data_IF_450502192937
#
_entry.id   IF_450502192937
#
_cell.length_a   1.000
_cell.length_b   1.000
_cell.length_c   1.000
_cell.angle_alpha   90.00
_cell.angle_beta   90.00
_cell.angle_gamma   90.00
#
_symmetry.space_group_name_H-M   'P 1'
#
loop_
_entity.id
_entity.type
_entity.pdbx_description
1 polymer ?
#
# COMPACT_ATOMS: atom_id res chain seq x y z
N UNK A 1 46.97 40.15 -28.22
CA UNK A 1 46.11 40.50 -28.26
C UNK A 1 45.18 39.62 -28.16
N UNK A 2 44.21 39.02 -26.67
CA UNK A 2 42.89 39.32 -26.39
C UNK A 2 42.11 38.92 -27.71
N UNK A 3 41.33 38.09 -27.60
CA UNK A 3 39.63 37.56 -27.23
C UNK A 3 39.36 36.16 -27.02
N UNK A 4 39.10 35.72 -26.10
CA UNK A 4 38.85 34.47 -25.22
C UNK A 4 37.65 34.38 -25.67
N UNK A 5 36.37 33.95 -25.98
CA UNK A 5 35.45 34.26 -26.29
C UNK A 5 34.48 33.37 -25.01
N UNK A 6 33.66 33.98 -24.51
CA UNK A 6 32.68 33.04 -23.73
C UNK A 6 32.59 31.48 -23.79
N UNK A 7 32.45 30.98 -22.39
CA UNK A 7 31.18 29.74 -22.58
C UNK A 7 31.14 30.04 -21.39
N UNK A 8 29.66 30.12 -20.83
CA UNK A 8 29.02 30.32 -19.82
C UNK A 8 29.09 28.72 -19.31
N UNK A 9 29.23 28.30 -18.07
CA UNK A 9 28.79 26.61 -17.39
C UNK A 9 27.39 27.37 -16.96
N UNK A 10 26.74 26.92 -17.56
CA UNK A 10 25.16 26.62 -17.75
C UNK A 10 24.92 25.21 -16.87
N UNK A 11 25.29 24.60 -15.61
CA UNK A 11 24.99 23.67 -15.10
C UNK A 11 23.38 23.32 -15.03
N UNK A 12 23.01 22.45 -15.86
CA UNK A 12 21.64 22.16 -15.97
C UNK A 12 21.54 21.09 -14.85
N UNK A 13 21.41 21.21 -13.61
CA UNK A 13 20.81 19.87 -12.79
C UNK A 13 19.56 19.36 -12.89
N UNK A 14 20.38 18.70 -13.57
CA UNK A 14 19.37 16.98 -14.13
C UNK A 14 18.40 16.68 -12.84
N UNK A 15 16.98 17.24 -12.11
CA UNK A 15 16.27 16.66 -11.10
C UNK A 15 15.84 15.41 -12.21
N UNK A 16 16.59 14.07 -11.42
CA UNK A 16 16.18 12.76 -11.66
C UNK A 16 14.57 11.74 -10.58
N UNK A 17 13.35 12.68 -10.80
CA UNK A 17 12.39 12.61 -9.68
C UNK A 17 12.17 10.95 -10.30
N UNK A 18 12.81 10.02 -9.28
CA UNK A 18 12.27 8.73 -9.26
C UNK A 18 10.48 8.33 -8.87
N UNK A 19 10.05 7.91 -9.29
CA UNK A 19 8.90 7.59 -9.27
C UNK A 19 8.87 6.34 -7.64
N UNK A 20 8.49 7.43 -6.57
CA UNK A 20 8.29 6.06 -5.40
C UNK A 20 7.05 5.06 -5.66
N UNK A 21 7.39 3.91 -5.91
CA UNK A 21 6.42 3.40 -5.97
C UNK A 21 6.09 2.49 -4.56
N UNK A 22 4.84 3.42 -3.98
CA UNK A 22 4.43 2.84 -3.01
C UNK A 22 3.66 1.41 -3.20
N UNK A 23 3.77 0.68 -2.46
CA UNK A 23 3.50 -1.06 -2.62
C UNK A 23 1.72 -0.83 -2.50
N UNK A 24 1.53 -1.26 -3.53
CA UNK A 24 -0.03 -1.53 -3.97
C UNK A 24 -0.79 -2.98 -3.82
N UNK A 25 -1.16 -3.53 -3.26
CA UNK A 25 -1.84 -4.97 -3.25
C UNK A 25 -3.12 -4.80 -3.79
N UNK A 26 -3.39 -5.62 -5.07
CA UNK A 26 -4.57 -6.04 -5.49
C UNK A 26 -5.71 -6.59 -4.47
N UNK A 27 -6.83 -6.81 -4.81
CA UNK A 27 -7.61 -7.55 -3.97
C UNK A 27 -8.17 -8.25 -4.79
N UNK A 28 -9.27 -9.11 -5.03
CA UNK A 28 -10.06 -10.44 -6.08
C UNK A 28 -11.48 -9.24 -5.96
N UNK A 29 -11.44 -8.22 -5.61
CA UNK A 29 -12.30 -7.25 -6.49
C UNK A 29 -11.82 -6.25 -7.28
N UNK A 30 -12.16 -6.02 -8.68
CA UNK A 30 -11.53 -5.29 -9.40
C UNK A 30 -11.97 -3.70 -9.15
N UNK A 31 -10.67 -2.94 -9.31
CA UNK A 31 -10.39 -1.89 -8.82
C UNK A 31 -10.69 -1.36 -7.25
N UNK A 32 -10.02 -2.43 -6.49
CA UNK A 32 -10.10 -2.32 -5.00
C UNK A 32 -9.11 -2.65 -4.86
N UNK A 33 -7.87 -2.21 -4.00
CA UNK A 33 -6.84 -1.80 -3.94
C UNK A 33 -6.22 -1.32 -1.96
N UNK A 34 -5.07 -2.41 -1.63
CA UNK A 34 -5.14 -2.03 -0.55
C UNK A 34 -3.35 -1.13 -0.53
N UNK A 35 -3.12 -0.28 0.02
CA UNK A 35 -1.90 0.41 0.12
C UNK A 35 -1.14 0.46 1.92
N UNK A 36 -0.27 0.73 1.70
CA UNK A 36 0.70 1.35 3.24
C UNK A 36 0.29 0.30 4.32
N UNK A 37 0.05 -0.71 3.42
CA UNK A 37 -0.15 -2.09 4.67
C UNK A 37 1.31 -2.57 5.36
N UNK A 38 0.97 -2.16 6.87
CA UNK A 38 2.26 -2.35 7.70
C UNK A 38 1.42 -3.56 9.22
N UNK A 39 1.97 -4.14 9.92
CA UNK A 39 1.86 -4.14 11.48
C UNK A 39 2.24 -3.55 12.23
N UNK A 40 1.53 -3.49 13.10
CA UNK A 40 1.81 -2.58 14.39
C UNK A 40 2.36 -3.71 15.75
N UNK A 41 3.76 -2.87 16.42
CA UNK A 41 3.63 -3.84 17.75
C UNK A 41 2.70 -4.65 18.52
N UNK A 42 1.40 -4.15 18.70
CA UNK A 42 0.41 -4.85 19.38
C UNK A 42 -0.06 -5.81 18.15
N UNK A 43 0.32 -6.12 17.11
CA UNK A 43 -0.47 -7.34 16.62
C UNK A 43 -1.27 -6.58 15.67
N UNK A 44 -1.26 -5.41 15.09
CA UNK A 44 -2.89 -5.34 14.49
C UNK A 44 -2.14 -4.67 12.77
N UNK A 45 -2.79 -5.23 12.33
CA UNK A 45 -2.37 -4.90 10.50
C UNK A 45 -3.19 -3.19 10.19
N UNK A 46 -2.63 -2.85 9.92
CA UNK A 46 -2.90 -1.11 9.29
C UNK A 46 -2.95 -0.92 7.81
N UNK A 47 -3.89 -0.60 6.93
CA UNK A 47 -3.90 -0.02 5.62
C UNK A 47 -4.55 0.62 5.27
N UNK A 48 -4.50 1.22 4.07
CA UNK A 48 -5.22 2.24 3.19
C UNK A 48 -6.21 1.42 2.09
N UNK A 49 -7.10 1.28 2.66
CA UNK A 49 -8.08 1.08 1.62
C UNK A 49 -8.81 2.15 0.09
N UNK A 50 -8.64 1.73 -1.01
CA UNK A 50 -9.08 2.51 -2.15
C UNK A 50 -10.29 1.52 -2.88
N UNK A 51 -11.30 2.39 -3.49
CA UNK A 51 -12.24 1.56 -4.36
C UNK A 51 -12.06 2.58 -5.11
N UNK A 52 -11.21 2.52 -6.51
CA UNK A 52 -11.53 2.95 -7.69
C UNK A 52 -12.78 3.12 -8.46
N UNK A 53 -13.71 2.26 -8.72
CA UNK A 53 -15.07 1.57 -9.40
C UNK A 53 -16.18 2.72 -8.58
N UNK A 54 -16.61 3.24 -9.76
CA UNK A 54 -18.02 4.11 -8.95
C UNK A 54 -19.08 2.96 -8.26
N UNK A 55 -18.90 2.10 -8.14
CA UNK A 55 -20.09 1.00 -7.27
C UNK A 55 -19.13 0.73 -5.85
N UNK A 56 -20.25 0.69 -4.56
CA UNK A 56 -19.55 0.71 -3.42
C UNK A 56 -19.60 -0.54 -3.26
N UNK A 57 -18.75 -0.74 -1.79
CA UNK A 57 -18.40 -2.56 -1.47
C UNK A 57 -18.73 -2.37 0.27
N UNK A 58 -19.24 -3.45 0.14
CA UNK A 58 -20.16 -4.06 1.77
C UNK A 58 -19.62 -5.36 1.98
N UNK A 59 -18.67 -5.63 2.30
CA UNK A 59 -18.13 -6.87 2.26
C UNK A 59 -16.99 -7.00 3.00
N UNK A 60 -16.72 -8.27 3.60
CA UNK A 60 -15.61 -8.40 4.66
C UNK A 60 -14.60 -8.78 4.34
N UNK A 61 -12.89 -7.57 4.67
CA UNK A 61 -12.01 -7.94 4.02
C UNK A 61 -11.69 -8.81 5.46
N UNK A 62 -10.85 -10.27 4.56
CA UNK A 62 -10.03 -11.08 5.37
C UNK A 62 -7.98 -10.89 5.34
N UNK A 63 -7.54 -11.26 6.11
CA UNK A 63 -6.40 -11.20 5.92
C UNK A 63 -5.79 -12.46 6.44
N UNK A 64 -5.03 -13.01 5.97
CA UNK A 64 -3.67 -14.10 6.18
C UNK A 64 -2.27 -13.28 6.57
N UNK A 65 -1.83 -13.91 7.46
CA UNK A 65 -0.74 -13.38 7.81
C UNK A 65 0.56 -14.37 7.72
N UNK A 66 1.68 -14.59 6.71
CA UNK A 66 2.64 -15.28 6.51
C UNK A 66 4.26 -14.87 7.22
N UNK A 67 4.95 -15.68 8.45
CA UNK A 67 5.71 -15.96 8.46
C UNK A 67 6.55 -15.65 7.15
N UNK A 68 8.14 -15.96 7.38
CA UNK A 68 9.30 -15.71 6.24
C UNK A 68 9.19 -16.76 5.17
N UNK A 69 8.71 -18.17 5.88
CA UNK A 69 9.25 -19.16 5.71
C UNK A 69 7.72 -19.76 4.54
N UNK A 70 6.82 -18.92 4.59
CA UNK A 70 5.76 -18.54 4.00
C UNK A 70 4.18 -19.28 4.77
N UNK A 71 4.68 -19.86 6.66
CA UNK A 71 3.20 -20.55 6.83
C UNK A 71 2.78 -19.52 7.30
N UNK A 72 1.47 -19.93 7.48
CA UNK A 72 0.22 -19.25 8.18
C UNK A 72 0.49 -19.32 9.66
N UNK A 73 0.42 -17.74 10.08
CA UNK A 73 0.84 -17.47 11.40
C UNK A 73 -0.29 -16.89 12.24
N UNK A 74 -1.17 -16.07 11.30
CA UNK A 74 -2.13 -15.09 11.74
C UNK A 74 -2.75 -14.73 11.13
N UNK A 75 -4.41 -14.73 11.32
CA UNK A 75 -5.65 -14.49 10.66
C UNK A 75 -6.30 -13.34 11.52
N UNK A 76 -7.50 -12.85 10.15
CA UNK A 76 -8.41 -11.77 11.00
C UNK A 76 -9.36 -11.67 10.22
N UNK A 77 -9.86 -10.52 10.59
CA UNK A 77 -11.25 -9.99 9.24
C UNK A 77 -11.85 -8.98 9.73
N UNK A 78 -12.53 -7.88 8.84
CA UNK A 78 -12.90 -6.29 8.98
C UNK A 78 -14.18 -6.23 7.82
N UNK A 79 -15.01 -5.94 8.77
CA UNK A 79 -16.49 -5.22 7.59
C UNK A 79 -15.59 -4.08 7.00
N UNK A 80 -16.00 -4.20 5.70
CA UNK A 80 -15.71 -2.61 4.75
C UNK A 80 -17.11 -2.35 4.45
N UNK A 81 -17.29 -0.72 4.75
CA UNK A 81 -18.14 -0.51 3.71
C UNK A 81 -17.53 0.71 3.39
N UNK A 82 -17.26 1.00 2.29
CA UNK A 82 -16.61 2.11 1.47
C UNK A 82 -17.27 2.30 0.26
N UNK A 83 -18.24 3.47 -0.56
CA UNK A 83 -18.55 4.14 -1.13
C UNK A 83 -17.83 4.17 -2.15
N UNK A 84 -18.13 4.38 -3.44
CA UNK A 84 -17.45 4.59 -4.81
C UNK A 84 -16.04 5.53 -4.71
N UNK A 85 -15.17 5.46 -5.79
CA UNK A 85 -14.21 6.84 -5.82
C UNK A 85 -13.81 6.97 -4.63
N UNK A 86 -13.66 5.99 -3.86
CA UNK A 86 -13.40 6.61 -2.44
C UNK A 86 -12.61 6.21 -1.45
N UNK A 87 -11.78 6.30 -0.36
CA UNK A 87 -10.77 5.44 -0.01
C UNK A 87 -10.75 5.51 1.91
N UNK A 88 -10.48 4.71 2.75
CA UNK A 88 -10.30 5.18 3.83
C UNK A 88 -8.94 4.08 4.66
N UNK A 89 -8.68 4.35 5.72
CA UNK A 89 -7.02 3.90 6.41
C UNK A 89 -8.41 3.21 7.76
N UNK A 90 -8.12 1.95 7.55
CA UNK A 90 -8.55 0.87 8.71
C UNK A 90 -7.30 0.12 9.08
N UNK A 91 -7.92 -0.80 9.96
CA UNK A 91 -6.70 -1.43 10.72
C UNK A 91 -7.89 -2.94 11.37
N UNK A 92 -7.37 -4.11 10.81
CA UNK A 92 -7.45 -5.54 11.83
C UNK A 92 -6.86 -5.59 13.11
N UNK A 93 -7.26 -5.54 14.04
CA UNK A 93 -6.81 -6.19 15.45
C UNK A 93 -6.09 -7.54 15.85
N UNK A 94 -5.54 -7.82 16.67
CA UNK A 94 -5.28 -9.14 17.19
C UNK A 94 -5.00 -10.16 15.69
N UNK A 95 -4.22 -9.68 14.89
CA UNK A 95 -3.46 -11.39 14.03
C UNK A 95 -2.78 -11.49 13.74
N UNK A 96 -1.32 -11.23 15.23
CA UNK A 96 -0.52 -11.90 15.39
C UNK A 96 0.33 -11.50 13.86
N UNK A 97 0.82 -9.90 14.08
CA UNK A 97 2.07 -10.01 12.77
C UNK A 97 3.16 -9.39 13.16
N UNK A 98 4.09 -9.37 12.59
CA UNK A 98 5.76 -8.61 12.78
C UNK A 98 6.00 -7.74 11.59
N UNK A 99 7.06 -7.06 11.62
CA UNK A 99 7.50 -6.22 10.69
C UNK A 99 7.96 -6.88 9.51
N UNK A 100 8.29 -8.07 10.14
CA UNK A 100 8.63 -9.00 8.36
C UNK A 100 7.74 -9.77 8.00
N UNK A 101 6.56 -9.72 8.85
CA UNK A 101 5.59 -10.67 8.08
C UNK A 101 5.18 -10.58 6.94
N UNK A 102 4.48 -11.56 5.77
CA UNK A 102 3.56 -11.40 4.76
C UNK A 102 2.52 -11.28 4.76
N UNK A 103 1.30 -10.61 3.97
CA UNK A 103 0.22 -10.43 4.18
C UNK A 103 -0.47 -10.97 2.59
N UNK A 104 -1.77 -11.75 2.82
CA UNK A 104 -2.69 -11.88 1.66
C UNK A 104 -3.75 -11.26 1.96
N UNK A 105 -4.73 -10.81 1.40
CA UNK A 105 -5.67 -10.42 1.44
C UNK A 105 -6.97 -10.87 0.53
N UNK A 106 -7.53 -10.87 1.01
CA UNK A 106 -9.43 -11.46 0.41
C UNK A 106 -10.74 -11.12 0.63
N UNK A 107 -11.73 -10.31 0.00
CA UNK A 107 -13.18 -10.51 0.10
C UNK A 107 -13.81 -11.33 0.33
N UNK A 108 -14.69 -11.11 0.89
CA UNK A 108 -15.87 -12.29 0.97
C UNK A 108 -17.04 -11.55 1.54
#
# INVERSE_FOLDING_TARGET
>A
MLIKRILGFIFLSLVMITPVQSQTLQTNIEGVVLKKVRCTFYGNVFFTISNRSSSPIRSTLYVTVFDQDGDPVGNGSRKINLGGVSGKSSSISSVNCDKSSRFAFKFQ
#
